data_IF_706181367421
#
_entry.id   IF_706181367421
#
_cell.length_a   1.000
_cell.length_b   1.000
_cell.length_c   1.000
_cell.angle_alpha   90.00
_cell.angle_beta   90.00
_cell.angle_gamma   90.00
#
_symmetry.space_group_name_H-M   'P 1'
#
loop_
_entity.id
_entity.type
_entity.pdbx_description
1 polymer ?
#
# COMPACT_ATOMS: atom_id res chain seq x y z
N UNK A 1 -7.86 -8.16 -3.41
CA UNK A 1 -6.42 -8.18 -3.93
C UNK A 1 -5.70 -7.84 -2.45
N UNK A 2 -4.92 -8.22 -2.82
CA UNK A 2 -3.63 -7.88 -1.36
C UNK A 2 -2.08 -7.51 -2.01
N UNK A 3 -1.68 -6.45 -1.54
CA UNK A 3 0.10 -5.90 -1.66
C UNK A 3 0.82 -5.95 -0.73
N UNK A 4 2.18 -5.72 -1.17
CA UNK A 4 3.18 -5.70 0.34
C UNK A 4 4.37 -4.05 -0.05
N UNK A 5 4.47 -3.58 0.47
CA UNK A 5 5.83 -2.75 0.48
C UNK A 5 6.26 -2.07 1.65
N UNK A 6 7.84 -1.63 1.95
CA UNK A 6 8.03 -0.82 3.07
C UNK A 6 6.76 0.83 2.70
N UNK A 7 6.97 0.69 4.59
CA UNK A 7 5.97 1.62 5.04
C UNK A 7 6.16 3.38 4.18
N UNK A 8 5.66 4.02 4.16
CA UNK A 8 6.25 4.92 3.29
C UNK A 8 6.83 6.30 4.51
N UNK A 9 7.61 7.14 4.35
CA UNK A 9 8.41 7.71 4.87
C UNK A 9 9.84 7.28 5.08
N UNK A 10 9.85 6.06 4.81
CA UNK A 10 11.01 5.31 4.94
C UNK A 10 12.26 5.25 4.40
N UNK A 11 11.90 5.26 3.02
CA UNK A 11 12.87 5.39 1.85
C UNK A 11 11.95 5.81 0.79
N UNK A 12 13.04 6.87 -0.10
CA UNK A 12 12.35 7.49 -1.13
C UNK A 12 11.25 6.56 -2.40
N UNK A 13 12.19 5.57 -3.27
CA UNK A 13 11.93 4.21 -3.89
C UNK A 13 10.78 3.60 -3.63
N UNK A 14 10.51 3.62 -2.47
CA UNK A 14 9.09 2.74 -1.74
C UNK A 14 8.42 3.54 -1.64
N UNK A 15 8.57 5.11 -1.14
CA UNK A 15 7.08 6.11 -1.17
C UNK A 15 6.67 6.33 -2.62
N UNK A 16 7.25 5.71 -3.05
CA UNK A 16 7.03 5.92 -4.90
C UNK A 16 6.00 4.64 -5.28
N UNK A 17 6.58 3.71 -4.78
CA UNK A 17 5.48 2.37 -4.93
C UNK A 17 4.81 2.43 -3.75
N UNK A 18 4.30 3.34 -3.06
CA UNK A 18 3.02 2.99 -1.75
C UNK A 18 2.03 4.17 -2.75
N UNK A 19 2.59 5.14 -3.44
CA UNK A 19 1.83 6.32 -3.63
C UNK A 19 1.15 5.82 -5.54
N UNK A 20 1.97 4.70 -5.83
CA UNK A 20 1.38 3.91 -7.23
C UNK A 20 0.33 3.35 -6.61
N UNK A 21 0.25 2.74 -5.56
CA UNK A 21 -0.58 1.75 -4.88
C UNK A 21 -2.27 2.40 -4.56
N UNK A 22 -1.80 3.65 -3.62
CA UNK A 22 -2.83 4.28 -3.53
C UNK A 22 -3.60 5.15 -4.52
N UNK A 23 -2.71 5.44 -5.99
CA UNK A 23 -3.05 6.13 -7.32
C UNK A 23 -3.98 4.59 -7.87
N UNK A 24 -3.65 3.59 -7.56
CA UNK A 24 -4.62 2.69 -8.42
C UNK A 24 -5.79 2.38 -7.36
N UNK A 25 -6.18 2.65 -6.20
CA UNK A 25 -6.84 2.52 -5.31
C UNK A 25 -7.07 1.41 -4.38
N UNK A 26 -6.10 1.12 -4.14
CA UNK A 26 -5.77 0.22 -3.19
C UNK A 26 -5.81 0.98 -1.55
N UNK A 27 -6.11 0.55 -0.25
CA UNK A 27 -5.96 1.40 0.87
C UNK A 27 -5.19 0.73 2.26
N UNK A 28 -4.73 1.68 2.53
CA UNK A 28 -3.51 0.90 3.56
C UNK A 28 -4.44 -0.24 4.92
N UNK A 29 -3.79 -0.99 5.33
CA UNK A 29 -4.52 -2.21 6.05
C UNK A 29 -3.48 -2.01 7.34
N UNK A 30 -2.78 -2.52 7.49
CA UNK A 30 -2.03 -3.06 8.30
C UNK A 30 -0.71 -3.08 8.17
N UNK A 31 0.41 -2.21 9.17
CA UNK A 31 1.83 -2.44 9.13
C UNK A 31 2.13 -3.62 10.28
N UNK A 32 3.38 -4.63 9.69
CA UNK A 32 4.15 -5.46 10.30
C UNK A 32 5.45 -5.09 10.73
N UNK A 33 6.28 -4.42 11.97
CA UNK A 33 6.69 -4.27 12.57
C UNK A 33 8.16 -4.90 12.30
N UNK A 34 7.63 -6.69 12.52
CA UNK A 34 8.71 -7.70 12.49
C UNK A 34 8.52 -8.94 11.29
N UNK A 35 7.56 -8.54 10.84
CA UNK A 35 7.38 -9.53 9.17
C UNK A 35 8.86 -9.62 8.20
N UNK A 36 9.57 -9.04 8.05
CA UNK A 36 10.88 -8.42 7.80
C UNK A 36 12.06 -8.54 8.51
N UNK A 37 12.24 -6.81 8.99
CA UNK A 37 12.69 -6.60 10.02
C UNK A 37 12.52 -5.53 10.50
N UNK A 38 13.13 -4.89 11.56
CA UNK A 38 12.63 -3.22 12.28
C UNK A 38 12.71 -2.65 11.24
N UNK A 39 13.94 -2.68 10.35
CA UNK A 39 14.44 -1.38 9.28
C UNK A 39 13.38 -1.05 8.35
N UNK A 40 12.39 -2.46 7.96
CA UNK A 40 11.63 -2.51 6.90
C UNK A 40 10.31 -3.07 7.71
N UNK A 41 9.53 -1.90 8.19
CA UNK A 41 7.94 -2.08 8.51
C UNK A 41 7.53 -2.39 6.99
N UNK A 42 6.58 -3.54 7.29
CA UNK A 42 6.16 -4.08 6.12
C UNK A 42 4.96 -3.56 6.10
N UNK A 43 4.37 -2.79 4.84
CA UNK A 43 2.78 -2.01 5.09
C UNK A 43 2.22 -3.05 4.19
N UNK A 44 1.15 -3.36 4.58
CA UNK A 44 0.00 -3.87 3.19
C UNK A 44 -0.89 -3.05 2.93
N UNK A 45 -1.22 -3.49 1.63
CA UNK A 45 -2.32 -2.55 1.30
C UNK A 45 -3.14 -3.52 0.57
N UNK A 46 -5.06 -3.03 0.44
CA UNK A 46 -5.82 -4.06 0.07
C UNK A 46 -6.33 -3.14 -0.72
N UNK A 47 -7.12 -4.19 -1.79
CA UNK A 47 -8.36 -3.31 -3.08
C UNK A 47 -9.25 -4.64 -3.09
N UNK A 48 -10.93 -4.41 -2.95
CA UNK A 48 -11.53 -4.88 -3.01
C UNK A 48 -11.63 -5.13 -4.39
N UNK A 49 -12.07 -6.45 -4.54
CA UNK A 49 -12.34 -6.93 -6.01
C UNK A 49 -13.79 -6.82 -7.04
N UNK A 50 -14.69 -6.55 -5.68
CA UNK A 50 -15.93 -6.33 -5.96
C UNK A 50 -16.46 -5.32 -6.00
N UNK A 51 -15.63 -4.12 -6.29
CA UNK A 51 -15.96 -2.95 -6.63
C UNK A 51 -17.08 -2.29 -7.67
N UNK A 52 -18.42 -2.51 -7.56
CA UNK A 52 -19.47 -1.77 -8.58
C UNK A 52 -19.82 -0.68 -7.95
N UNK A 53 -18.87 0.41 -8.48
CA UNK A 53 -19.03 1.76 -8.05
C UNK A 53 -18.19 3.01 -9.15
N UNK A 54 -18.34 4.07 -9.54
CA UNK A 54 -17.60 4.93 -10.51
C UNK A 54 -16.23 5.13 -10.30
N UNK A 55 -15.53 4.74 -11.29
CA UNK A 55 -14.60 5.22 -11.30
C UNK A 55 -14.72 6.70 -11.94
N UNK A 56 -14.76 8.03 -10.96
CA UNK A 56 -14.68 9.18 -11.47
C UNK A 56 -13.34 9.67 -10.73
N UNK A 57 -12.20 9.47 -11.92
CA UNK A 57 -11.41 10.01 -11.81
C UNK A 57 -11.53 11.50 -12.04
N UNK A 58 -11.28 12.27 -10.90
CA UNK A 58 -11.22 14.21 -10.75
C UNK A 58 -10.16 14.75 -10.02
#
# INVERSE_FOLDING_TARGET
MQVKTVKMGMYEDYDRTNLFYIGCGFKEFEVFPLLWDEANLCQIYVMSLNFQGERKCT
#
